data_IF_268550437969
#
_entry.id   IF_268550437969
#
_cell.length_a   1.000
_cell.length_b   1.000
_cell.length_c   1.000
_cell.angle_alpha   90.00
_cell.angle_beta   90.00
_cell.angle_gamma   90.00
#
_symmetry.space_group_name_H-M   'P 1'
#
loop_
_entity.id
_entity.type
_entity.pdbx_description
1 polymer ?
#
# COMPACT_ATOMS: atom_id res chain seq x y z
N UNK A 1 60.75 10.58 32.45
CA UNK A 1 59.60 10.81 32.88
C UNK A 1 58.64 10.01 32.91
N UNK A 2 57.83 9.30 34.19
CA UNK A 2 57.21 8.53 34.02
C UNK A 2 55.62 8.98 33.13
N UNK A 3 55.59 7.88 32.60
CA UNK A 3 54.02 8.57 31.32
C UNK A 3 52.80 7.73 32.26
N UNK A 4 52.07 8.38 32.53
CA UNK A 4 50.55 7.74 33.14
C UNK A 4 49.95 7.04 32.06
N UNK A 5 49.59 6.17 32.37
CA UNK A 5 48.59 5.04 31.27
C UNK A 5 47.03 5.41 31.51
N UNK A 6 46.64 5.12 30.38
CA UNK A 6 45.16 4.69 30.84
C UNK A 6 44.65 3.76 31.70
N UNK A 7 43.85 4.06 33.13
CA UNK A 7 43.44 2.81 33.67
C UNK A 7 42.35 2.37 33.23
N UNK A 8 41.15 3.48 32.75
CA UNK A 8 39.78 3.29 32.72
C UNK A 8 39.33 3.84 31.44
N UNK A 9 38.23 3.64 30.76
CA UNK A 9 37.64 4.42 29.67
C UNK A 9 36.30 4.63 29.61
N UNK A 10 35.34 5.21 30.04
CA UNK A 10 33.95 5.27 30.35
C UNK A 10 33.21 5.95 28.67
N UNK A 11 32.42 5.16 28.55
CA UNK A 11 31.25 5.72 27.40
C UNK A 11 30.30 6.75 27.75
N UNK A 12 29.66 7.65 27.27
CA UNK A 12 28.65 8.47 27.35
C UNK A 12 26.95 7.67 27.44
N UNK A 13 27.39 6.45 26.47
CA UNK A 13 26.20 5.73 26.20
C UNK A 13 27.14 4.01 26.34
N UNK A 14 26.27 3.26 26.69
CA UNK A 14 26.44 1.92 26.77
C UNK A 14 25.68 1.35 25.57
N UNK A 15 24.60 1.51 25.33
CA UNK A 15 23.48 0.93 24.31
C UNK A 15 23.11 2.19 23.07
N UNK A 16 22.84 2.37 22.16
CA UNK A 16 22.14 2.69 21.17
C UNK A 16 21.58 1.73 20.27
N UNK A 17 20.18 1.98 20.11
CA UNK A 17 19.17 2.11 18.98
C UNK A 17 19.03 2.93 17.93
N UNK A 18 19.14 2.47 16.61
CA UNK A 18 19.12 3.34 15.53
C UNK A 18 18.38 2.82 14.17
N UNK A 19 17.96 3.15 13.15
CA UNK A 19 17.32 2.69 12.00
C UNK A 19 18.65 2.75 11.08
N UNK A 20 18.63 1.70 10.62
CA UNK A 20 19.77 1.73 9.34
C UNK A 20 19.84 3.03 8.03
N UNK A 21 20.60 3.02 7.92
CA UNK A 21 21.19 4.22 6.97
C UNK A 21 21.08 5.96 8.11
N UNK A 22 20.75 5.69 9.38
CA UNK A 22 21.01 6.90 10.13
C UNK A 22 22.41 6.69 10.94
N UNK A 23 22.83 7.60 11.62
CA UNK A 23 24.15 7.85 12.38
C UNK A 23 23.95 8.58 13.86
N UNK A 24 24.89 8.10 14.53
CA UNK A 24 24.75 8.48 15.75
C UNK A 24 26.02 8.51 16.85
N UNK A 25 26.20 9.44 17.51
CA UNK A 25 27.72 9.47 18.43
C UNK A 25 27.79 8.87 19.62
N UNK A 26 29.06 8.33 20.02
CA UNK A 26 29.12 8.00 21.00
C UNK A 26 30.58 8.43 21.58
N UNK A 27 30.46 8.92 23.13
CA UNK A 27 31.69 9.50 23.36
C UNK A 27 32.90 8.85 24.62
N UNK A 28 33.95 8.73 24.53
CA UNK A 28 34.87 8.53 25.36
C UNK A 28 35.57 9.03 26.02
N UNK A 29 35.46 9.19 27.65
CA UNK A 29 36.41 9.68 28.67
C UNK A 29 37.33 8.47 29.09
N UNK A 30 38.08 9.23 28.92
CA UNK A 30 39.58 8.15 29.85
C UNK A 30 39.91 8.67 30.84
N UNK A 31 40.52 7.82 31.86
CA UNK A 31 41.35 8.01 32.96
C UNK A 31 42.51 7.35 32.96
N UNK A 32 43.44 7.99 33.85
CA UNK A 32 43.05 9.66 34.79
C UNK A 32 43.49 10.57 33.86
N UNK A 33 42.94 12.06 33.92
CA UNK A 33 42.85 13.13 32.50
C UNK A 33 43.84 13.73 32.63
N UNK A 34 45.37 13.17 33.51
CA UNK A 34 46.51 13.36 32.95
C UNK A 34 46.95 12.11 32.27
N UNK A 35 46.64 11.26 31.71
CA UNK A 35 47.35 9.77 31.04
C UNK A 35 48.35 11.06 29.56
N UNK A 36 49.05 10.25 29.36
CA UNK A 36 50.19 11.06 28.38
C UNK A 36 50.09 10.53 27.38
N UNK A 37 49.28 9.62 27.20
CA UNK A 37 48.40 9.20 25.85
C UNK A 37 46.87 9.22 25.93
N UNK A 38 46.18 9.75 25.14
CA UNK A 38 44.88 9.42 25.39
C UNK A 38 44.18 8.87 24.36
N UNK A 39 44.94 8.60 23.11
CA UNK A 39 44.34 8.12 21.91
C UNK A 39 43.55 6.50 21.84
N UNK A 40 42.69 6.56 22.12
CA UNK A 40 41.68 5.49 21.90
C UNK A 40 41.54 4.98 19.92
N UNK A 41 41.49 3.94 20.08
CA UNK A 41 40.66 2.97 18.85
C UNK A 41 39.28 2.60 19.06
N UNK A 42 38.30 2.43 18.11
CA UNK A 42 37.44 2.00 17.95
C UNK A 42 37.39 1.31 17.08
N UNK A 43 36.39 0.29 17.39
CA UNK A 43 36.09 -0.99 16.57
C UNK A 43 34.69 -1.27 16.34
N UNK A 44 34.29 -2.04 15.39
CA UNK A 44 33.01 -2.74 15.29
C UNK A 44 33.02 -4.58 15.31
N UNK A 45 32.50 -5.26 15.92
CA UNK A 45 31.89 -6.34 16.09
C UNK A 45 31.64 -6.96 14.28
N UNK A 46 30.48 -6.19 13.88
CA UNK A 46 30.31 -6.41 12.60
C UNK A 46 29.97 -5.37 11.91
N UNK A 47 30.39 -5.00 10.91
CA UNK A 47 30.77 -3.25 10.14
C UNK A 47 29.43 -3.94 8.88
N UNK A 48 28.74 -4.84 8.72
CA UNK A 48 27.69 -4.84 8.01
C UNK A 48 26.58 -4.53 9.03
N UNK A 49 26.72 -4.43 10.18
CA UNK A 49 25.03 -4.33 11.08
C UNK A 49 25.49 -2.59 11.46
N UNK A 50 26.51 -2.20 11.89
CA UNK A 50 27.02 -1.29 12.55
C UNK A 50 28.64 -0.90 11.95
N UNK A 51 29.38 0.42 11.67
CA UNK A 51 30.24 1.25 11.35
C UNK A 51 30.56 2.20 12.46
N UNK A 52 31.72 1.91 13.26
CA UNK A 52 32.36 3.30 13.58
C UNK A 52 33.31 4.01 13.55
N UNK A 53 33.72 5.15 13.58
CA UNK A 53 35.17 6.42 12.78
C UNK A 53 35.54 6.25 14.17
N UNK A 54 36.54 6.74 13.89
CA UNK A 54 38.15 6.78 14.87
C UNK A 54 37.58 8.63 15.90
N UNK A 55 36.20 8.66 15.41
CA UNK A 55 35.79 9.97 16.30
C UNK A 55 34.58 9.94 17.49
N UNK A 56 34.46 7.92 17.36
CA UNK A 56 33.18 7.70 17.74
C UNK A 56 31.35 7.81 17.24
N UNK A 57 32.10 7.88 15.79
CA UNK A 57 30.69 8.47 14.87
C UNK A 57 30.47 6.69 14.17
N UNK A 58 28.79 6.61 14.92
CA UNK A 58 28.82 5.08 14.66
C UNK A 58 27.95 5.48 13.06
N UNK A 59 27.87 4.59 12.05
CA UNK A 59 27.10 4.46 11.09
C UNK A 59 26.15 3.15 11.19
N UNK A 60 25.01 3.32 10.83
CA UNK A 60 24.10 2.18 10.80
C UNK A 60 23.75 1.53 9.55
N UNK A 61 24.28 0.21 9.18
CA UNK A 61 24.07 -0.16 8.06
C UNK A 61 23.35 -1.23 7.67
N UNK A 62 22.95 -2.55 8.41
CA UNK A 62 21.89 -3.26 8.53
C UNK A 62 21.53 -3.94 9.35
N UNK A 63 20.29 -3.87 9.41
CA UNK A 63 19.65 -4.88 10.79
C UNK A 63 20.22 -6.29 11.28
N UNK A 64 20.43 -5.94 12.95
CA UNK A 64 20.89 -6.34 13.90
C UNK A 64 21.29 -5.63 15.35
N UNK A 65 22.86 -6.51 15.61
CA UNK A 65 23.08 -5.75 16.92
C UNK A 65 24.55 -5.79 16.58
N UNK A 66 25.65 -4.93 16.88
CA UNK A 66 26.61 -4.71 16.66
C UNK A 66 26.98 -4.27 18.20
N UNK A 67 28.08 -5.18 18.51
CA UNK A 67 29.23 -4.58 20.03
C UNK A 67 30.22 -3.34 19.52
N UNK A 68 30.47 -2.03 19.50
CA UNK A 68 31.41 -1.11 19.11
C UNK A 68 32.51 -1.17 20.64
N UNK A 69 33.45 -1.21 20.06
CA UNK A 69 34.31 -1.32 21.19
C UNK A 69 35.42 0.00 21.50
N UNK A 70 35.41 0.48 22.26
CA UNK A 70 36.73 1.66 22.70
C UNK A 70 37.69 0.75 23.44
N UNK A 71 38.78 0.83 22.70
CA UNK A 71 40.27 0.82 23.31
C UNK A 71 41.73 1.31 23.38
N UNK A 72 41.67 1.76 24.59
CA UNK A 72 43.28 2.58 24.98
C UNK A 72 44.10 2.30 23.58
N UNK A 73 45.21 3.10 23.18
CA UNK A 73 45.79 3.10 21.97
C UNK A 73 47.15 2.68 22.51
N UNK A 74 47.55 2.74 23.99
CA UNK A 74 48.44 2.47 24.69
C UNK A 74 49.21 0.93 24.76
N UNK A 75 47.81 0.29 24.21
CA UNK A 75 48.29 -1.24 24.45
C UNK A 75 47.78 -2.01 26.28
N UNK A 76 47.71 -1.00 26.66
CA UNK A 76 47.23 -1.79 28.34
C UNK A 76 46.04 -2.27 28.41
N UNK A 77 45.23 -2.19 27.50
CA UNK A 77 44.09 -3.20 27.89
C UNK A 77 42.67 -2.70 28.46
N UNK A 78 42.94 -1.32 28.53
CA UNK A 78 41.90 -0.27 29.08
C UNK A 78 40.87 -0.83 27.38
N UNK A 79 39.48 -0.80 27.99
CA UNK A 79 38.49 -1.14 26.98
C UNK A 79 37.06 -0.90 27.39
N UNK A 80 36.38 -0.38 26.77
CA UNK A 80 34.45 -0.40 27.01
C UNK A 80 33.87 -0.86 26.29
N UNK A 81 32.79 -0.93 25.95
CA UNK A 81 32.02 -1.52 24.63
C UNK A 81 30.51 -0.73 24.65
N UNK A 82 30.04 -0.39 23.89
CA UNK A 82 28.37 0.09 23.55
C UNK A 82 27.57 -0.60 22.92
N UNK A 83 26.63 -1.31 22.95
CA UNK A 83 25.90 -1.90 22.17
C UNK A 83 25.06 -1.18 20.94
N UNK A 84 24.99 -1.62 19.58
CA UNK A 84 24.05 -0.97 19.13
C UNK A 84 23.33 -1.99 18.27
N UNK A 85 21.80 -1.80 18.07
CA UNK A 85 20.73 -2.15 17.94
C UNK A 85 20.59 -1.53 16.41
N UNK A 86 20.66 -2.01 15.41
CA UNK A 86 19.88 -1.20 14.52
C UNK A 86 18.78 -1.88 13.70
N UNK A 87 17.66 -1.57 13.98
CA UNK A 87 16.36 -1.64 13.48
C UNK A 87 16.27 -1.10 11.60
N UNK A 88 15.89 -2.33 10.84
CA UNK A 88 15.48 -1.95 9.67
C UNK A 88 13.78 -1.45 9.57
N UNK A 89 13.45 -0.59 9.02
CA UNK A 89 11.96 0.18 8.93
C UNK A 89 11.68 0.25 7.44
N UNK A 90 10.05 -0.14 7.52
CA UNK A 90 9.52 -0.15 6.08
C UNK A 90 10.08 0.77 5.82
N UNK A 91 9.89 0.55 4.20
CA UNK A 91 10.63 1.91 3.24
C UNK A 91 9.57 2.01 2.12
N UNK A 92 8.88 0.88 1.90
CA UNK A 92 7.37 1.04 0.54
C UNK A 92 6.37 -0.23 0.78
N UNK A 93 5.43 -0.12 0.79
CA UNK A 93 4.57 -0.72 0.64
C UNK A 93 3.65 -0.76 -0.76
N UNK A 94 3.48 -2.04 -1.26
CA UNK A 94 3.07 -2.22 -3.00
C UNK A 94 1.77 -2.78 -2.81
N UNK A 95 0.38 -2.45 -3.13
CA UNK A 95 -0.90 -2.83 -3.40
C UNK A 95 -0.65 -3.77 -4.83
N UNK A 96 -1.73 -4.83 -4.39
CA UNK A 96 -1.90 -5.45 -5.97
C UNK A 96 -2.74 -4.66 -6.74
N UNK A 97 -3.60 -3.59 -6.30
CA UNK A 97 -4.43 -3.07 -7.05
C UNK A 97 -4.79 -1.22 -6.58
N UNK A 98 -4.57 -0.02 -7.08
CA UNK A 98 -4.79 0.83 -7.15
C UNK A 98 -5.87 1.80 -7.14
N UNK A 99 -6.70 0.62 -7.81
CA UNK A 99 -8.21 0.81 -7.96
C UNK A 99 -9.21 0.10 -8.11
N UNK A 100 -10.25 -0.08 -7.90
CA UNK A 100 -11.45 -1.03 -7.49
C UNK A 100 -12.61 -0.48 -7.80
N UNK A 101 -13.25 -1.34 -8.79
CA UNK A 101 -14.70 -1.45 -9.04
C UNK A 101 -15.43 -2.47 -8.35
N UNK A 102 -16.81 -2.30 -7.50
CA UNK A 102 -17.37 -3.51 -6.82
C UNK A 102 -18.84 -2.61 -7.26
N UNK A 103 -20.15 -3.99 -6.93
CA UNK A 103 -20.64 -3.71 -6.87
C UNK A 103 -20.83 -3.54 -5.53
N UNK A 104 -22.36 -3.23 -4.80
CA UNK A 104 -22.83 -2.95 -3.38
C UNK A 104 -23.62 -4.80 -3.21
N UNK A 105 -22.69 -5.28 -1.99
CA UNK A 105 -22.91 -6.69 -1.29
C UNK A 105 -21.56 -7.83 -1.95
N UNK A 106 -20.98 -6.93 -2.83
CA UNK A 106 -19.76 -7.63 -3.38
C UNK A 106 -18.51 -7.44 -2.24
N UNK A 107 -17.56 -8.36 -2.42
CA UNK A 107 -16.01 -8.15 -1.71
C UNK A 107 -14.87 -8.75 -2.45
N UNK A 108 -14.05 -8.12 -1.89
CA UNK A 108 -12.74 -8.24 -2.85
C UNK A 108 -11.23 -8.39 -2.20
N UNK A 109 -10.25 -8.94 -1.87
CA UNK A 109 -9.23 -8.88 -1.40
C UNK A 109 -8.51 -7.67 -2.05
N UNK A 110 -7.53 -6.96 -1.02
CA UNK A 110 -6.41 -6.05 -1.74
C UNK A 110 -5.09 -7.19 -0.83
N UNK A 111 -3.68 -7.47 -1.71
CA UNK A 111 -2.96 -8.13 -1.08
C UNK A 111 -1.70 -6.79 -0.92
N UNK A 112 -0.77 -7.12 -0.01
CA UNK A 112 0.11 -6.06 0.06
C UNK A 112 1.10 -6.58 0.11
N UNK A 113 2.59 -6.00 -0.71
CA UNK A 113 3.64 -6.20 -0.09
C UNK A 113 4.38 -5.19 0.34
N UNK A 114 5.39 -5.71 1.51
CA UNK A 114 5.97 -4.79 2.95
C UNK A 114 7.54 -4.86 2.27
N UNK A 115 8.16 -3.83 1.40
CA UNK A 115 9.79 -3.96 1.73
C UNK A 115 10.52 -2.69 2.46
N UNK A 116 11.35 -3.54 3.01
CA UNK A 116 12.21 -4.66 2.48
C UNK A 116 11.77 -5.75 3.13
N UNK A 117 12.25 -6.63 2.83
CA UNK A 117 11.37 -8.18 3.43
C UNK A 117 11.82 -8.35 4.67
N UNK A 118 12.77 -7.74 5.29
CA UNK A 118 13.83 -7.97 6.78
C UNK A 118 13.48 -6.63 7.68
N UNK A 119 12.32 -6.26 7.50
CA UNK A 119 11.78 -5.13 7.78
C UNK A 119 11.40 -5.55 9.63
N UNK A 120 12.15 -4.83 10.27
CA UNK A 120 11.71 -5.21 12.10
C UNK A 120 10.23 -5.77 12.09
N UNK A 121 9.18 -4.69 11.96
CA UNK A 121 8.10 -4.48 11.83
C UNK A 121 7.23 -4.36 10.33
N UNK A 122 6.78 -5.54 10.12
CA UNK A 122 6.33 -5.74 8.24
C UNK A 122 4.59 -5.78 8.51
N UNK A 123 4.73 -5.23 9.93
CA UNK A 123 2.61 -5.48 10.26
C UNK A 123 2.29 -4.11 9.67
N UNK A 124 0.78 -4.10 8.87
CA UNK A 124 0.29 -3.01 8.73
C UNK A 124 -1.12 -2.57 9.36
N UNK A 125 -1.56 -1.65 8.95
CA UNK A 125 -2.97 -1.45 9.50
C UNK A 125 -3.78 -1.31 8.09
N UNK A 126 -5.02 -1.30 8.10
CA UNK A 126 -5.89 -0.85 7.00
C UNK A 126 -7.11 -0.09 7.59
N UNK A 127 -7.41 0.54 6.58
CA UNK A 127 -8.05 1.94 7.43
C UNK A 127 -9.36 2.15 5.81
N UNK A 128 -10.58 2.69 5.85
CA UNK A 128 -11.07 3.29 5.31
C UNK A 128 -11.21 4.67 5.40
N UNK A 129 -11.79 5.68 3.80
CA UNK A 129 -12.05 7.07 4.81
C UNK A 129 -12.99 7.28 4.16
N UNK A 130 -14.23 6.06 4.12
CA UNK A 130 -15.87 6.18 4.44
C UNK A 130 -16.22 4.48 4.66
N UNK A 131 -15.99 4.11 5.45
CA UNK A 131 -16.70 2.78 5.57
C UNK A 131 -18.21 2.06 5.93
N UNK A 132 -18.75 3.56 5.20
CA UNK A 132 -20.82 3.40 4.73
C UNK A 132 -20.15 3.35 3.43
N UNK A 133 -19.82 3.54 2.55
CA UNK A 133 -19.16 3.19 1.00
C UNK A 133 -18.68 1.81 0.92
N UNK A 134 -17.36 1.60 2.12
CA UNK A 134 -16.92 0.47 1.57
C UNK A 134 -15.86 0.43 2.81
N UNK A 135 -16.12 -0.82 3.45
CA UNK A 135 -15.18 -1.27 4.98
C UNK A 135 -14.28 -2.48 4.59
N UNK A 136 -13.24 -2.20 5.02
CA UNK A 136 -11.91 -3.33 5.01
C UNK A 136 -11.61 -3.51 6.37
N UNK A 137 -11.50 -4.95 5.97
CA UNK A 137 -10.86 -5.79 6.93
C UNK A 137 -9.35 -5.68 7.56
N UNK A 138 -8.91 -6.44 8.92
CA UNK A 138 -7.10 -6.13 9.45
C UNK A 138 -6.52 -6.98 8.26
N UNK A 139 -6.71 -7.91 7.18
CA UNK A 139 -6.50 -8.75 6.35
C UNK A 139 -6.62 -8.35 5.01
N UNK A 140 -6.83 -6.78 4.43
CA UNK A 140 -7.35 -6.27 3.45
C UNK A 140 -8.47 -6.92 2.75
N UNK A 141 -9.70 -7.43 3.22
CA UNK A 141 -10.58 -7.89 2.56
C UNK A 141 -11.91 -6.57 2.77
N UNK A 142 -11.73 -5.90 1.11
CA UNK A 142 -13.06 -5.17 0.87
C UNK A 142 -14.21 -5.59 0.82
N UNK A 143 -15.45 -4.73 1.90
CA UNK A 143 -16.61 -4.90 1.28
C UNK A 143 -17.27 -3.76 1.23
N UNK A 144 -18.24 -3.66 -0.30
CA UNK A 144 -19.01 -3.13 -0.45
C UNK A 144 -20.58 -2.78 0.16
N UNK A 145 -20.40 -1.66 0.67
CA UNK A 145 -21.47 -1.46 1.75
C UNK A 145 -22.58 0.02 0.98
N UNK A 146 -22.47 0.67 -0.13
CA UNK A 146 -23.05 1.66 -0.47
C UNK A 146 -22.21 2.25 -1.47
N UNK A 147 -23.47 2.28 -2.71
CA UNK A 147 -23.26 3.63 -3.86
C UNK A 147 -22.03 4.85 -3.63
N UNK A 148 -20.82 5.03 -3.99
CA UNK A 148 -20.16 5.64 -3.71
C UNK A 148 -18.42 5.56 -3.76
N UNK A 149 -17.66 6.34 -3.17
CA UNK A 149 -16.18 6.36 -3.58
C UNK A 149 -15.90 6.34 -1.92
N UNK A 150 -14.41 5.51 -1.88
CA UNK A 150 -13.94 5.53 -0.55
C UNK A 150 -12.33 5.28 -0.84
N UNK A 151 -11.17 5.24 -0.40
CA UNK A 151 -10.19 5.13 -0.27
C UNK A 151 -10.21 4.33 0.69
N UNK A 152 -9.42 3.19 0.30
CA UNK A 152 -8.79 2.36 1.24
C UNK A 152 -7.16 2.43 1.70
N UNK A 153 -6.66 2.62 2.51
CA UNK A 153 -5.27 2.82 3.49
C UNK A 153 -4.57 1.75 3.63
N UNK A 154 -3.61 0.97 3.35
CA UNK A 154 -2.76 0.23 3.77
C UNK A 154 -1.82 0.69 4.68
N UNK A 155 -1.07 1.06 5.79
CA UNK A 155 -0.37 1.88 6.60
C UNK A 155 0.77 1.00 7.35
N UNK A 156 2.14 1.27 7.35
CA UNK A 156 2.84 0.23 8.03
C UNK A 156 3.16 0.60 9.97
N UNK A 157 2.89 -0.15 11.07
CA UNK A 157 2.74 0.03 11.91
C UNK A 157 4.44 0.68 12.31
N UNK A 158 5.23 0.09 12.10
CA UNK A 158 6.41 0.71 12.52
C UNK A 158 7.34 1.90 12.36
N UNK A 159 5.77 2.72 12.43
CA UNK A 159 6.53 4.36 12.72
C UNK A 159 6.97 5.04 11.58
N UNK A 160 7.70 4.21 10.19
CA UNK A 160 7.60 4.96 9.11
C UNK A 160 7.11 5.95 8.59
N UNK A 161 5.74 6.00 8.91
CA UNK A 161 4.88 6.44 8.06
C UNK A 161 4.50 6.35 7.03
N UNK A 162 4.83 4.68 6.03
CA UNK A 162 4.73 4.20 5.30
C UNK A 162 3.23 3.98 4.33
N UNK A 163 2.88 3.96 3.43
CA UNK A 163 1.17 3.77 3.09
C UNK A 163 1.38 3.81 1.75
N UNK A 164 0.18 2.96 1.30
CA UNK A 164 -0.15 2.27 0.29
C UNK A 164 -1.79 3.16 0.01
N UNK A 165 -2.08 3.33 -1.13
CA UNK A 165 -3.59 3.58 -1.26
C UNK A 165 -4.44 3.00 -2.50
N UNK A 166 -5.98 2.02 -2.49
CA UNK A 166 -6.37 2.08 -3.23
C UNK A 166 -7.64 2.70 -3.91
N UNK A 167 -8.49 3.23 -4.83
CA UNK A 167 -9.48 4.20 -4.84
C UNK A 167 -10.45 3.30 -5.29
N UNK A 168 -11.31 2.92 -3.90
CA UNK A 168 -12.88 2.08 -4.32
C UNK A 168 -13.72 2.73 -4.91
N UNK A 169 -14.16 2.34 -5.88
CA UNK A 169 -15.44 3.17 -6.91
C UNK A 169 -16.87 2.00 -6.28
N UNK A 170 -17.54 2.06 -5.35
CA UNK A 170 -18.87 1.07 -5.17
C UNK A 170 -19.85 1.68 -6.19
N UNK A 171 -20.53 0.87 -7.09
CA UNK A 171 -22.00 1.16 -7.85
C UNK A 171 -22.96 -0.16 -7.06
N UNK A 172 -24.26 0.61 -7.45
CA UNK A 172 -25.21 -0.10 -7.34
C UNK A 172 -26.00 -0.67 -9.16
N UNK A 173 -25.62 -2.00 -8.54
CA UNK A 173 -25.83 -2.46 -10.58
C UNK A 173 -27.44 -2.21 -10.98
N UNK A 174 -27.88 -2.71 -12.33
CA UNK A 174 -28.73 -2.83 -12.81
C UNK A 174 -29.01 -4.32 -12.44
N UNK A 175 -30.28 -4.18 -11.98
CA UNK A 175 -31.27 -5.42 -11.59
C UNK A 175 -32.09 -6.21 -12.28
N UNK A 176 -32.82 -5.37 -13.64
CA UNK A 176 -33.97 -5.73 -14.09
C UNK A 176 -34.19 -4.29 -15.34
N UNK A 177 -34.54 -4.97 -15.95
CA UNK A 177 -34.69 -3.78 -17.10
C UNK A 177 -36.18 -4.47 -17.80
N UNK A 178 -36.64 -3.57 -18.20
CA UNK A 178 -37.96 -3.90 -18.38
C UNK A 178 -38.74 -2.98 -20.03
N UNK A 179 -38.73 -3.82 -20.90
CA UNK A 179 -39.00 -2.94 -22.13
C UNK A 179 -40.37 -2.24 -22.16
N UNK A 180 -41.06 -1.20 -22.96
CA UNK A 180 -42.74 -1.30 -23.33
C UNK A 180 -43.18 -1.99 -24.06
N UNK A 181 -42.56 -2.87 -24.76
CA UNK A 181 -43.14 -3.63 -26.11
C UNK A 181 -42.04 -4.99 -25.76
N UNK A 182 -42.42 -6.92 -25.95
CA UNK A 182 -41.79 -7.75 -25.76
C UNK A 182 -41.91 -7.98 -27.64
N UNK A 183 -42.87 -7.53 -28.14
CA UNK A 183 -43.18 -8.50 -29.53
C UNK A 183 -44.08 -7.16 -29.93
N UNK A 184 -43.62 -6.97 -31.66
CA UNK A 184 -44.56 -5.82 -32.28
C UNK A 184 -44.19 -6.46 -33.52
N UNK A 185 -45.18 -5.97 -34.88
CA UNK A 185 -45.21 -6.36 -35.88
C UNK A 185 -44.77 -4.82 -36.74
N UNK A 186 -43.89 -4.32 -37.33
CA UNK A 186 -43.67 -2.97 -38.02
C UNK A 186 -43.62 -3.28 -39.22
N UNK A 187 -44.24 -2.79 -40.14
CA UNK A 187 -44.00 -3.01 -41.81
C UNK A 187 -42.61 -2.23 -42.01
N UNK A 188 -42.09 -2.87 -43.03
CA UNK A 188 -40.85 -2.24 -44.33
C UNK A 188 -41.34 -0.67 -44.16
N UNK A 189 -39.82 -0.05 -43.61
CA UNK A 189 -39.60 1.42 -44.08
C UNK A 189 -40.36 1.71 -42.92
N UNK A 190 -41.13 1.55 -41.93
CA UNK A 190 -41.70 1.91 -40.78
C UNK A 190 -40.39 2.33 -39.71
N UNK A 191 -40.92 2.85 -38.22
CA UNK A 191 -40.24 2.92 -37.32
C UNK A 191 -40.85 2.92 -35.86
N UNK A 192 -40.31 2.25 -34.90
CA UNK A 192 -40.88 1.83 -33.60
C UNK A 192 -39.76 2.43 -32.64
N UNK A 193 -40.29 3.14 -31.47
CA UNK A 193 -39.06 3.51 -30.60
C UNK A 193 -39.73 2.19 -29.09
N UNK A 194 -38.32 1.49 -28.78
CA UNK A 194 -38.53 0.92 -27.80
C UNK A 194 -37.78 1.54 -26.64
N UNK A 195 -38.98 1.67 -25.60
CA UNK A 195 -38.27 1.92 -24.49
C UNK A 195 -37.57 1.11 -23.48
N UNK A 196 -36.52 1.46 -22.74
CA UNK A 196 -36.51 0.66 -21.29
C UNK A 196 -36.78 0.83 -19.88
N UNK A 197 -37.59 0.44 -19.02
CA UNK A 197 -37.49 1.01 -17.93
C UNK A 197 -36.10 0.27 -17.08
N UNK A 198 -35.11 0.86 -16.65
CA UNK A 198 -33.91 -0.07 -15.59
C UNK A 198 -34.44 0.61 -14.05
N UNK A 199 -34.08 -0.97 -13.53
CA UNK A 199 -34.39 -0.80 -11.78
C UNK A 199 -33.26 -1.65 -11.58
N UNK A 200 -33.05 -1.15 -10.13
CA UNK A 200 -33.62 -0.20 -9.42
C UNK A 200 -33.54 1.49 -9.32
N UNK A 201 -34.57 1.79 -9.11
CA UNK A 201 -34.18 3.43 -9.00
C UNK A 201 -32.76 4.00 -8.78
N UNK A 202 -32.22 3.40 -7.85
CA UNK A 202 -30.87 3.94 -7.15
C UNK A 202 -29.55 3.15 -8.17
N UNK A 203 -30.27 2.67 -9.36
CA UNK A 203 -28.99 1.99 -10.17
C UNK A 203 -28.33 3.44 -10.80
N UNK A 204 -26.86 2.92 -10.09
CA UNK A 204 -26.09 3.81 -10.55
C UNK A 204 -25.87 4.46 -11.95
N UNK A 205 -25.52 3.33 -12.70
CA UNK A 205 -26.29 3.77 -14.21
C UNK A 205 -27.51 3.06 -14.92
N UNK A 206 -28.16 4.02 -15.39
CA UNK A 206 -29.24 3.68 -16.34
C UNK A 206 -28.63 3.31 -17.78
N UNK A 207 -27.38 3.07 -17.87
CA UNK A 207 -27.01 3.64 -19.37
C UNK A 207 -27.38 1.94 -19.82
N UNK A 208 -27.86 2.39 -21.21
CA UNK A 208 -28.48 0.44 -21.73
C UNK A 208 -27.77 0.96 -23.39
N UNK A 209 -27.53 -0.36 -23.98
CA UNK A 209 -27.07 -0.74 -25.31
C UNK A 209 -28.26 -1.33 -25.66
N UNK A 210 -28.24 -1.30 -27.16
CA UNK A 210 -29.13 -2.26 -28.39
C UNK A 210 -28.72 -2.65 -29.18
N UNK A 211 -28.94 -3.63 -29.26
CA UNK A 211 -28.45 -4.85 -30.38
C UNK A 211 -29.50 -5.09 -31.27
N UNK A 212 -29.46 -5.50 -33.03
CA UNK A 212 -30.45 -6.31 -33.34
C UNK A 212 -29.37 -7.51 -33.78
N UNK A 213 -30.28 -8.77 -34.07
CA UNK A 213 -29.76 -10.28 -34.32
C UNK A 213 -29.17 -10.03 -35.87
N UNK A 214 -30.08 -9.19 -36.99
CA UNK A 214 -30.14 -9.14 -38.03
C UNK A 214 -30.23 -7.40 -38.28
N UNK A 215 -28.88 -6.77 -38.69
CA UNK A 215 -29.31 -5.71 -39.25
C UNK A 215 -29.78 -5.38 -40.77
N UNK A 216 -29.61 -6.40 -41.36
CA UNK A 216 -30.25 -6.82 -42.98
C UNK A 216 -31.74 -6.92 -42.77
N UNK A 217 -32.68 -7.07 -41.45
CA UNK A 217 -33.93 -7.18 -41.22
C UNK A 217 -34.54 -5.94 -40.81
N UNK A 218 -33.94 -5.68 -39.69
CA UNK A 218 -33.77 -3.97 -38.69
C UNK A 218 -32.90 -3.89 -38.09
N UNK A 219 -32.72 -2.22 -38.20
CA UNK A 219 -31.61 -1.84 -37.26
C UNK A 219 -31.92 -1.49 -35.65
N UNK A 220 -31.39 -1.12 -34.84
CA UNK A 220 -31.90 -0.54 -33.84
C UNK A 220 -31.01 0.86 -33.36
N UNK A 221 -31.19 2.04 -33.47
CA UNK A 221 -30.07 3.02 -33.25
C UNK A 221 -30.00 2.62 -31.39
N UNK A 222 -28.92 3.68 -30.63
CA UNK A 222 -28.38 3.98 -29.22
C UNK A 222 -30.03 4.77 -28.41
N UNK A 223 -30.83 5.04 -28.88
CA UNK A 223 -31.92 5.74 -28.38
C UNK A 223 -33.27 4.17 -28.56
N UNK A 224 -33.40 3.45 -28.93
CA UNK A 224 -34.06 2.15 -29.19
C UNK A 224 -34.71 2.07 -30.13
N UNK A 225 -34.70 3.29 -31.28
CA UNK A 225 -35.40 3.87 -32.15
C UNK A 225 -34.87 2.10 -33.16
N UNK A 226 -36.17 0.96 -33.27
CA UNK A 226 -35.87 0.36 -34.40
C UNK A 226 -36.42 0.70 -36.15
N UNK A 227 -35.78 0.45 -37.05
CA UNK A 227 -36.30 0.63 -38.37
C UNK A 227 -36.14 -0.64 -38.96
N UNK A 228 -37.05 -1.06 -39.65
CA UNK A 228 -37.59 -2.32 -40.53
C UNK A 228 -37.49 -2.02 -41.56
N UNK A 229 -36.46 -2.68 -42.33
CA UNK A 229 -35.89 -2.95 -43.74
C UNK A 229 -35.95 -4.01 -44.78
N UNK A 230 -36.60 -5.23 -44.21
CA UNK A 230 -36.98 -6.15 -45.02
C UNK A 230 -37.78 -6.93 -44.24
N UNK A 231 -38.63 -8.02 -44.71
CA UNK A 231 -39.80 -8.90 -44.09
C UNK A 231 -39.00 -9.65 -43.56
N UNK A 232 -38.90 -10.15 -42.36
CA UNK A 232 -38.44 -11.29 -41.55
C UNK A 232 -38.98 -11.02 -40.11
N UNK A 233 -38.27 -12.13 -39.65
CA UNK A 233 -38.04 -11.75 -38.04
C UNK A 233 -36.71 -11.70 -37.29
N UNK A 234 -36.50 -10.91 -35.94
CA UNK A 234 -35.31 -10.05 -35.50
C UNK A 234 -35.42 -10.29 -34.12
N UNK A 235 -34.57 -9.77 -33.46
CA UNK A 235 -34.82 -9.73 -31.98
C UNK A 235 -33.51 -8.67 -31.57
N UNK A 236 -34.56 -7.60 -30.87
CA UNK A 236 -33.60 -6.39 -30.46
C UNK A 236 -33.51 -6.84 -28.88
N UNK A 237 -32.00 -6.86 -28.59
CA UNK A 237 -31.66 -6.95 -27.24
C UNK A 237 -31.38 -5.96 -26.50
N UNK A 238 -31.56 -5.35 -25.30
CA UNK A 238 -31.33 -4.22 -24.58
C UNK A 238 -29.98 -4.81 -23.19
N UNK A 239 -29.36 -3.96 -23.11
CA UNK A 239 -28.40 -4.61 -21.90
C UNK A 239 -27.89 -3.72 -21.36
N UNK A 240 -27.66 -3.43 -19.87
CA UNK A 240 -27.28 -2.38 -19.13
C UNK A 240 -25.38 -2.62 -19.60
N UNK A 241 -25.19 -1.07 -19.40
CA UNK A 241 -23.98 -0.68 -19.56
C UNK A 241 -22.87 -0.53 -18.49
N UNK A 242 -23.72 -1.16 -16.99
CA UNK A 242 -23.18 -1.05 -16.15
C UNK A 242 -22.11 -2.16 -15.37
N UNK A 243 -22.31 -3.27 -16.81
CA UNK A 243 -21.84 -4.48 -16.70
C UNK A 243 -22.22 -5.94 -15.69
N UNK A 244 -23.73 -5.48 -15.08
CA UNK A 244 -24.27 -6.13 -14.11
C UNK A 244 -24.75 -7.67 -15.27
#
# INVERSE_FOLDING_TARGET
TVVQQITNITLDKTAVEINAGEKASIAASVLPANAGNKKVVWSSSDEKIAKVDQKGMITAVGRGTAVITCSAADGMGAKTTCRVTVKQRVTSIKLDATTMKLFVGNKQSLTQTVLPENANMATVEWSSSNAKVAQVTSYGQVTAMAAGKAVITCKAKDGSGVFATCSVTVVNPVQTIKLNQTQRTILKGKKYTLKAKVGPKNATSKAVTWKSSDKKIATVSSKGVVTAKKAGRVTITCTAKDGS
#
